data_IF_510282755583
#
_entry.id   IF_510282755583
#
_cell.length_a   1.000
_cell.length_b   1.000
_cell.length_c   1.000
_cell.angle_alpha   90.00
_cell.angle_beta   90.00
_cell.angle_gamma   90.00
#
_symmetry.space_group_name_H-M   'P 1'
#
loop_
_entity.id
_entity.type
_entity.pdbx_description
1 polymer ?
#
# COMPACT_ATOMS: atom_id res chain seq x y z
N UNK A 1 -9.43 6.77 -6.03
CA UNK A 1 -8.09 6.86 -6.47
C UNK A 1 -8.13 6.34 -7.21
N UNK A 2 -7.53 4.64 -6.83
CA UNK A 2 -6.90 3.62 -7.53
C UNK A 2 -8.21 3.03 -9.02
N UNK A 3 -9.40 3.36 -8.63
CA UNK A 3 -10.56 3.03 -9.18
C UNK A 3 -10.82 3.63 -10.48
N UNK A 4 -10.67 5.09 -10.51
CA UNK A 4 -10.16 5.70 -11.81
C UNK A 4 -8.86 5.56 -12.97
N UNK A 5 -7.72 4.71 -12.75
CA UNK A 5 -7.04 4.60 -13.05
C UNK A 5 -6.83 3.55 -14.10
N UNK A 6 -6.36 3.62 -15.29
CA UNK A 6 -6.46 2.37 -16.04
C UNK A 6 -6.47 1.25 -16.10
N UNK A 7 -6.31 -0.14 -16.57
CA UNK A 7 -6.57 -1.37 -16.03
C UNK A 7 -4.80 -1.80 -16.26
N UNK A 8 -4.31 -0.91 -17.47
CA UNK A 8 -3.36 -1.57 -17.93
C UNK A 8 -1.95 -0.81 -16.89
N UNK A 9 -2.19 0.30 -16.14
CA UNK A 9 -1.63 1.01 -15.30
C UNK A 9 -1.61 0.21 -14.24
N UNK A 10 -2.85 -0.14 -13.34
CA UNK A 10 -2.44 -0.94 -12.18
C UNK A 10 -2.05 -2.35 -12.54
N UNK A 11 -2.65 -2.97 -13.45
CA UNK A 11 -1.39 -4.13 -13.80
C UNK A 11 -0.18 -3.70 -14.01
N UNK A 12 0.34 -2.82 -14.68
CA UNK A 12 2.23 -2.48 -14.34
C UNK A 12 2.44 -2.91 -13.02
N UNK A 13 2.42 -1.99 -12.57
CA UNK A 13 2.31 -1.12 -10.70
C UNK A 13 2.61 -2.90 -10.12
N UNK A 14 1.20 -3.38 -10.17
CA UNK A 14 0.94 -4.77 -9.84
C UNK A 14 2.44 -6.08 -10.18
N UNK A 15 2.33 -6.10 -10.89
CA UNK A 15 4.06 -6.81 -11.55
C UNK A 15 5.26 -6.16 -11.12
N UNK A 16 5.40 -4.89 -10.91
CA UNK A 16 6.75 -4.01 -9.64
C UNK A 16 6.50 -4.03 -8.09
N UNK A 17 5.13 -4.37 -7.67
CA UNK A 17 5.24 -4.30 -6.38
C UNK A 17 6.00 -5.80 -6.31
N UNK A 18 6.85 -5.79 -5.23
CA UNK A 18 7.16 -7.01 -4.83
C UNK A 18 6.87 -8.54 -4.31
N UNK A 19 5.88 -8.40 -3.64
CA UNK A 19 5.01 -9.05 -2.96
C UNK A 19 4.15 -8.25 -1.75
N UNK A 20 2.58 -8.54 -1.64
CA UNK A 20 2.17 -9.63 -2.29
C UNK A 20 1.51 -8.89 -3.86
N UNK A 21 1.84 -9.68 -5.08
CA UNK A 21 1.39 -9.63 -6.78
C UNK A 21 -0.26 -9.17 -7.03
N UNK A 22 -0.63 -7.94 -6.15
CA UNK A 22 -1.81 -7.78 -6.36
C UNK A 22 -2.09 -6.29 -5.73
N UNK A 23 -3.31 -5.86 -5.88
CA UNK A 23 -3.38 -4.46 -5.47
C UNK A 23 -3.99 -4.53 -3.95
N UNK A 24 -3.56 -3.56 -3.23
CA UNK A 24 -3.61 -3.07 -1.78
C UNK A 24 -5.51 -3.57 -1.65
N UNK A 25 -5.81 -4.10 -0.58
CA UNK A 25 -7.22 -3.80 -0.05
C UNK A 25 -7.32 -2.48 1.10
N UNK A 26 -8.72 -2.55 0.84
CA UNK A 26 -9.08 -1.41 1.90
C UNK A 26 -8.65 -1.79 3.57
N UNK A 27 -9.03 -3.09 3.54
CA UNK A 27 -8.82 -3.40 4.71
C UNK A 27 -7.25 -4.00 5.44
N UNK A 28 -6.33 -3.78 4.51
CA UNK A 28 -5.24 -3.93 5.33
C UNK A 28 -4.93 -2.46 5.42
N UNK A 29 -5.01 -1.28 5.29
CA UNK A 29 -4.98 -0.13 5.17
C UNK A 29 -5.38 0.60 6.83
N UNK A 30 -6.86 -0.38 7.05
CA UNK A 30 -7.32 0.05 7.85
C UNK A 30 -6.84 -0.58 9.38
N UNK A 31 -6.47 -2.22 8.70
CA UNK A 31 -5.67 -3.12 9.62
C UNK A 31 -4.22 -2.20 10.52
N UNK A 32 -3.12 -1.75 9.32
CA UNK A 32 -2.36 -0.71 9.88
C UNK A 32 -2.87 0.24 10.69
N UNK A 33 -3.95 1.01 10.44
CA UNK A 33 -4.42 2.47 11.17
C UNK A 33 -4.50 2.00 12.56
N UNK A 34 -5.00 0.56 13.05
CA UNK A 34 -5.57 0.05 13.78
C UNK A 34 -4.31 -0.59 15.15
N UNK A 35 -3.34 -0.91 14.33
CA UNK A 35 -1.64 -1.12 15.20
C UNK A 35 -1.11 -0.03 15.34
N UNK A 36 -1.31 1.44 14.60
CA UNK A 36 -0.81 2.47 14.86
C UNK A 36 -1.75 3.18 16.18
N UNK A 37 -2.71 2.91 16.32
CA UNK A 37 -3.71 3.64 17.30
C UNK A 37 -3.17 3.05 18.53
N UNK A 38 -3.12 1.49 18.92
CA UNK A 38 -2.79 0.76 19.85
C UNK A 38 -1.35 0.97 20.10
N UNK A 39 -0.59 1.30 19.61
CA UNK A 39 0.80 1.51 19.83
C UNK A 39 1.34 2.90 19.90
N UNK A 40 1.48 3.39 21.48
CA UNK A 40 1.93 4.74 22.15
C UNK A 40 2.78 5.13 21.44
N UNK A 41 4.30 3.99 21.35
CA UNK A 41 5.66 4.12 21.10
C UNK A 41 5.59 5.04 19.20
N UNK A 42 4.02 4.60 18.74
CA UNK A 42 4.28 4.65 17.04
C UNK A 42 3.94 6.04 17.45
N UNK A 43 5.18 7.10 16.75
CA UNK A 43 4.98 8.39 16.97
C UNK A 43 5.95 9.42 15.81
N UNK A 44 5.57 10.21 14.81
CA UNK A 44 6.54 10.91 14.22
C UNK A 44 7.00 10.32 13.19
N UNK A 45 6.12 9.34 12.62
CA UNK A 45 7.18 8.06 11.60
C UNK A 45 6.10 8.17 10.18
N UNK A 46 6.45 7.47 9.29
CA UNK A 46 6.03 7.57 7.82
C UNK A 46 6.15 5.72 7.64
N UNK A 47 4.85 5.11 7.81
CA UNK A 47 5.17 3.71 7.49
C UNK A 47 4.60 3.60 5.78
N UNK A 48 5.41 3.07 5.05
CA UNK A 48 4.78 2.93 3.94
C UNK A 48 4.22 1.49 4.00
N UNK A 49 2.76 1.11 3.01
CA UNK A 49 2.29 0.33 3.06
C UNK A 49 1.97 -0.13 1.51
N UNK A 50 2.61 -1.02 0.89
CA UNK A 50 3.05 -0.50 -1.06
C UNK A 50 3.82 -1.95 -1.24
N UNK A 51 4.01 -3.12 -0.37
CA UNK A 51 4.55 -4.35 -0.83
C UNK A 51 5.61 -4.13 -1.66
N UNK A 52 6.54 -3.64 -1.20
CA UNK A 52 7.66 -3.02 -1.72
C UNK A 52 8.01 -2.58 -3.16
N UNK A 53 6.92 -1.61 -3.76
CA UNK A 53 7.26 -0.86 -4.75
C UNK A 53 7.71 -0.16 -4.70
N UNK A 54 8.81 0.40 -5.89
CA UNK A 54 9.04 1.51 -5.99
C UNK A 54 8.84 1.72 -7.19
N UNK A 55 8.23 3.69 -7.22
CA UNK A 55 7.83 3.87 -8.70
C UNK A 55 8.37 4.30 -9.65
N UNK A 56 8.56 3.80 -10.86
CA UNK A 56 9.32 4.36 -12.05
C UNK A 56 9.82 5.73 -12.52
N UNK A 57 10.56 6.38 -12.92
CA UNK A 57 10.39 7.64 -12.63
C UNK A 57 9.07 8.00 -14.05
#
# INVERSE_FOLDING_TARGET
MLTAMPRSVVNHLVRQTAFPKRAGKPEEFAHLVTCLLQNPMLNGEVIRLDGGLRMPP
#
